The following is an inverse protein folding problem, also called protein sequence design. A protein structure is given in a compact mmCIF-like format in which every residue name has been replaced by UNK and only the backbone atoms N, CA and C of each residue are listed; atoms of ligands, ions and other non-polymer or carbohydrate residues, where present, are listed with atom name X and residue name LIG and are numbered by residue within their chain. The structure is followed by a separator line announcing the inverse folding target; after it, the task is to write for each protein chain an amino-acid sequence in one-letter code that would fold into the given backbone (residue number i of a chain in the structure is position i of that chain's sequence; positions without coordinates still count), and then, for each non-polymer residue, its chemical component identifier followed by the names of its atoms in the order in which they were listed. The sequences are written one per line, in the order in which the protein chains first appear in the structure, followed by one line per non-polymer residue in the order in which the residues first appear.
data_IF_285938718720
#
_entry.id   IF_285938718720
#
_cell.length_a   1.000
_cell.length_b   1.000
_cell.length_c   1.000
_cell.angle_alpha   90.00
_cell.angle_beta   90.00
_cell.angle_gamma   90.00
#
_symmetry.space_group_name_H-M   'P 1'
#
loop_
_entity.id
_entity.type
_entity.pdbx_description
1 polymer ?
#
# COMPACT_ATOMS: atom_id res chain seq x y z
N UNK A 1 19.98 19.98 -25.22
CA UNK A 1 19.87 19.05 -26.27
C UNK A 1 19.84 17.75 -25.68
N UNK A 2 18.94 16.76 -25.19
CA UNK A 2 19.44 15.38 -24.15
C UNK A 2 19.96 14.59 -25.11
N UNK A 3 21.01 14.23 -24.81
CA UNK A 3 21.27 13.10 -25.95
C UNK A 3 20.90 11.60 -25.40
N UNK A 4 20.21 11.45 -26.27
CA UNK A 4 19.38 9.97 -25.85
C UNK A 4 20.42 8.63 -26.08
N UNK A 5 21.16 8.06 -25.15
CA UNK A 5 21.94 6.67 -24.83
C UNK A 5 21.68 6.14 -25.82
N UNK A 6 22.68 6.23 -26.68
CA UNK A 6 22.56 5.25 -28.32
C UNK A 6 22.94 3.87 -27.55
N UNK A 7 21.61 2.77 -27.40
CA UNK A 7 21.88 1.25 -27.50
C UNK A 7 23.32 0.88 -28.22
N UNK A 8 23.97 0.12 -26.90
CA UNK A 8 25.31 -0.38 -28.02
C UNK A 8 24.56 -1.68 -28.74
N UNK A 9 25.32 -2.02 -29.34
CA UNK A 9 25.33 -3.27 -30.35
C UNK A 9 24.84 -4.68 -29.90
N UNK A 10 26.28 -4.77 -28.80
CA UNK A 10 25.31 -5.93 -28.09
C UNK A 10 24.39 -6.01 -27.45
N UNK A 11 23.72 -4.56 -26.75
CA UNK A 11 22.24 -4.54 -26.08
C UNK A 11 20.94 -4.89 -27.63
N UNK A 12 21.59 -4.49 -28.42
CA UNK A 12 20.35 -4.83 -29.59
C UNK A 12 20.40 -5.82 -30.05
N UNK A 13 21.37 -6.73 -29.98
CA UNK A 13 21.50 -8.03 -30.28
C UNK A 13 20.68 -8.90 -29.26
N UNK A 14 21.27 -8.18 -28.10
CA UNK A 14 20.62 -9.31 -26.99
C UNK A 14 19.28 -8.81 -26.75
N UNK A 15 18.50 -7.72 -27.31
CA UNK A 15 16.77 -7.37 -27.15
C UNK A 15 16.33 -8.32 -28.86
N UNK A 16 17.30 -8.58 -29.85
CA UNK A 16 17.05 -9.34 -30.80
C UNK A 16 16.15 -10.98 -30.20
N UNK A 17 17.49 -11.45 -30.04
CA UNK A 17 17.60 -12.57 -29.07
C UNK A 17 16.38 -12.68 -28.59
N UNK A 18 16.02 -12.10 -27.56
CA UNK A 18 15.25 -12.16 -26.82
C UNK A 18 13.95 -12.00 -26.98
N UNK A 19 13.40 -11.20 -28.43
CA UNK A 19 12.03 -11.00 -28.96
C UNK A 19 11.74 -12.41 -29.31
N UNK A 20 13.17 -13.00 -30.61
CA UNK A 20 13.07 -14.03 -30.86
C UNK A 20 13.06 -15.69 -30.16
N UNK A 21 13.22 -16.00 -28.98
CA UNK A 21 12.80 -16.74 -27.83
C UNK A 21 11.71 -16.68 -27.34
N UNK A 22 11.24 -15.47 -27.23
CA UNK A 22 9.61 -15.63 -27.08
C UNK A 22 8.77 -15.73 -28.12
N UNK A 23 9.06 -14.88 -29.35
CA UNK A 23 8.39 -15.60 -30.46
C UNK A 23 8.26 -17.14 -30.96
N UNK A 24 9.47 -17.95 -30.82
CA UNK A 24 9.83 -19.39 -31.02
C UNK A 24 8.75 -20.04 -29.75
N UNK A 25 8.46 -19.26 -28.09
CA UNK A 25 7.80 -20.04 -27.28
C UNK A 25 6.55 -19.71 -27.13
N UNK A 26 5.84 -18.66 -28.04
CA UNK A 26 4.49 -18.67 -27.63
C UNK A 26 4.10 -18.96 -29.33
N UNK A 27 4.89 -19.38 -29.95
CA UNK A 27 4.16 -19.55 -31.67
C UNK A 27 3.08 -18.17 -32.59
N UNK A 28 4.08 -16.77 -31.79
CA UNK A 28 3.88 -15.75 -32.34
C UNK A 28 4.97 -15.26 -33.47
N UNK A 29 4.92 -14.47 -34.97
CA UNK A 29 5.73 -13.50 -35.57
C UNK A 29 6.04 -12.31 -34.53
N UNK A 30 7.09 -11.68 -35.64
CA UNK A 30 7.67 -10.74 -34.49
C UNK A 30 6.58 -9.77 -34.34
N UNK A 31 5.89 -8.99 -35.18
CA UNK A 31 5.21 -7.95 -34.62
C UNK A 31 4.25 -8.14 -33.52
N UNK A 32 3.59 -9.15 -33.55
CA UNK A 32 2.85 -9.35 -32.56
C UNK A 32 3.69 -10.17 -31.31
N UNK A 33 5.08 -10.30 -31.43
CA UNK A 33 5.82 -10.67 -30.30
C UNK A 33 5.70 -9.06 -29.59
N UNK A 34 6.26 -8.27 -30.50
CA UNK A 34 6.28 -6.80 -30.24
C UNK A 34 5.28 -6.38 -29.64
N UNK A 35 3.90 -6.49 -29.90
CA UNK A 35 3.22 -5.90 -29.66
C UNK A 35 2.66 -7.24 -28.48
N UNK A 36 2.67 -8.13 -27.97
CA UNK A 36 2.91 -8.93 -26.90
C UNK A 36 3.69 -8.52 -25.67
N UNK A 37 4.76 -8.25 -26.06
CA UNK A 37 5.99 -8.02 -24.89
C UNK A 37 5.48 -6.36 -24.63
N UNK A 38 5.50 -5.33 -25.37
CA UNK A 38 4.76 -4.20 -25.01
C UNK A 38 3.36 -4.04 -24.50
N UNK A 39 2.60 -5.00 -24.12
CA UNK A 39 1.11 -5.38 -23.38
C UNK A 39 1.43 -6.03 -21.93
N UNK A 40 2.59 -6.94 -22.37
CA UNK A 40 3.23 -7.24 -21.00
C UNK A 40 3.66 -6.31 -20.24
N UNK A 41 4.50 -5.25 -21.02
CA UNK A 41 5.09 -4.51 -20.10
C UNK A 41 4.50 -3.45 -19.30
N UNK A 42 3.50 -3.31 -20.53
CA UNK A 42 2.15 -2.18 -20.36
C UNK A 42 0.98 -2.99 -18.82
N UNK A 43 1.25 -4.42 -18.65
CA UNK A 43 0.43 -4.66 -17.75
C UNK A 43 1.27 -4.70 -16.47
N UNK A 44 2.28 -4.78 -16.90
CA UNK A 44 3.72 -5.01 -15.49
C UNK A 44 3.98 -3.19 -15.20
N UNK A 45 3.19 -2.14 -16.03
CA UNK A 45 3.78 -1.23 -15.60
C UNK A 45 2.12 -0.05 -14.60
N UNK A 46 0.89 -1.16 -15.01
CA UNK A 46 0.02 -0.99 -14.53
C UNK A 46 -0.25 -2.08 -13.18
N UNK A 47 0.82 -2.49 -12.36
CA UNK A 47 0.99 -2.80 -10.72
C UNK A 47 0.96 -1.08 -10.69
N UNK A 48 0.36 -0.93 -9.19
CA UNK A 48 0.35 0.11 -8.71
C UNK A 48 1.65 0.41 -7.97
N UNK A 49 2.68 0.72 -8.92
CA UNK A 49 3.71 1.35 -8.30
C UNK A 49 4.01 2.55 -7.09
N UNK A 50 3.87 1.83 -6.02
CA UNK A 50 3.16 2.80 -4.79
C UNK A 50 4.53 3.36 -4.59
N UNK A 51 4.47 4.78 -4.82
CA UNK A 51 5.68 5.57 -4.86
C UNK A 51 5.84 5.91 -3.31
N UNK A 52 5.19 5.10 -2.52
CA UNK A 52 5.96 5.08 -0.93
C UNK A 52 5.44 3.94 -0.10
N UNK A 53 6.12 3.94 0.97
CA UNK A 53 5.67 2.92 1.70
C UNK A 53 4.45 3.32 2.47
N UNK A 54 4.17 4.54 2.30
CA UNK A 54 2.45 4.94 2.72
C UNK A 54 1.51 5.07 2.12
N UNK A 55 2.04 5.02 0.65
CA UNK A 55 0.83 4.90 -0.04
C UNK A 55 0.66 3.13 -0.55
N UNK A 56 1.56 2.55 -0.55
CA UNK A 56 1.52 0.72 -0.04
C UNK A 56 0.38 0.69 0.94
N UNK A 57 0.86 1.31 2.56
CA UNK A 57 -0.22 1.29 3.48
C UNK A 57 -1.79 1.13 3.06
N UNK A 58 -1.74 2.69 2.81
CA UNK A 58 -3.59 2.80 1.96
C UNK A 58 -3.70 2.33 1.02
N UNK A 59 -3.29 1.57 0.00
CA UNK A 59 -3.74 0.36 -0.53
C UNK A 59 -3.98 -0.99 -0.12
N UNK A 60 -3.09 -1.33 0.98
CA UNK A 60 -3.86 -2.29 1.81
C UNK A 60 -5.21 -2.47 2.11
N UNK A 61 -5.10 -1.31 3.00
CA UNK A 61 -6.40 -1.27 3.34
C UNK A 61 -7.74 -0.80 2.76
N UNK A 62 -7.32 0.15 1.79
CA UNK A 62 -8.15 -0.23 0.94
C UNK A 62 -8.83 -1.25 0.11
N UNK A 63 -7.69 -2.41 -0.45
CA UNK A 63 -7.87 -3.65 -0.73
C UNK A 63 -9.02 -4.16 0.02
N UNK A 64 -8.59 -4.46 1.06
CA UNK A 64 -8.93 -4.54 2.33
C UNK A 64 -10.60 -4.49 2.70
N UNK A 65 -11.02 -2.91 2.43
CA UNK A 65 -12.39 -2.06 2.73
C UNK A 65 -13.43 -2.92 1.14
N UNK A 66 -12.65 -2.86 0.24
CA UNK A 66 -13.03 -3.08 -1.26
C UNK A 66 -13.42 -4.54 -0.98
N UNK A 67 -12.70 -5.81 -0.48
CA UNK A 67 -12.97 -6.95 -0.26
C UNK A 67 -14.31 -7.58 0.43
N UNK A 68 -14.34 -6.54 1.39
CA UNK A 68 -15.28 -7.17 2.95
C UNK A 68 -17.04 -6.53 1.47
N UNK A 69 -16.81 -5.34 1.33
CA UNK A 69 -17.62 -4.37 0.47
C UNK A 69 -18.23 -5.67 -0.73
N UNK A 70 -17.69 -6.01 -1.30
CA UNK A 70 -17.71 -6.72 -2.64
C UNK A 70 -18.31 -8.36 -2.63
N UNK A 71 -18.10 -8.58 -1.33
CA UNK A 71 -18.87 -9.98 -0.85
C UNK A 71 -19.90 -9.59 0.42
N UNK A 72 -20.12 -8.71 0.53
CA UNK A 72 -21.75 -8.18 1.32
C UNK A 72 -21.27 -8.87 3.00
N UNK A 73 -20.35 -9.11 3.03
CA UNK A 73 -19.98 -9.43 4.75
C UNK A 73 -18.59 -9.24 4.96
N UNK A 74 -18.53 -8.95 6.60
CA UNK A 74 -17.07 -8.39 6.79
C UNK A 74 -16.18 -10.01 7.14
N UNK A 75 -16.26 -10.50 6.00
CA UNK A 75 -14.80 -12.07 6.66
C UNK A 75 -13.49 -11.31 6.74
N UNK A 76 -12.95 -9.91 6.28
CA UNK A 76 -11.75 -9.92 6.29
C UNK A 76 -11.35 -9.11 7.52
N UNK A 77 -11.21 -9.08 8.35
CA UNK A 77 -10.69 -8.29 9.47
C UNK A 77 -9.29 -8.20 10.24
N UNK A 78 -8.56 -7.13 10.43
CA UNK A 78 -7.78 -6.67 10.85
C UNK A 78 -7.73 -5.62 11.92
N UNK A 79 -8.88 -4.98 12.08
CA UNK A 79 -8.91 -3.66 13.31
C UNK A 79 -7.34 -3.06 13.40
N UNK A 80 -6.86 -3.92 14.44
CA UNK A 80 -5.19 -3.50 15.32
C UNK A 80 -4.90 -2.74 13.78
N UNK A 81 -4.51 -3.36 12.84
CA UNK A 81 -3.61 -3.48 11.95
C UNK A 81 -4.12 -2.36 10.96
N UNK A 82 -5.29 -2.28 10.76
CA UNK A 82 -6.23 -1.28 10.11
C UNK A 82 -5.78 0.22 10.72
N UNK A 83 -5.94 0.08 11.97
CA UNK A 83 -5.80 1.20 12.76
C UNK A 83 -4.12 2.28 12.50
N UNK A 84 -3.28 0.70 12.77
CA UNK A 84 -1.79 1.17 12.87
C UNK A 84 -1.62 1.92 11.26
N UNK A 85 -2.18 1.25 10.21
CA UNK A 85 -1.46 1.59 9.16
C UNK A 85 -2.08 3.07 8.84
N UNK A 86 -3.47 3.37 9.02
CA UNK A 86 -4.02 4.92 8.61
C UNK A 86 -3.07 5.95 10.03
N UNK A 87 -2.46 5.40 11.19
CA UNK A 87 -1.51 6.48 11.65
C UNK A 87 -0.14 6.07 10.75
N UNK A 88 0.50 5.44 10.31
CA UNK A 88 1.53 5.83 9.68
C UNK A 88 1.24 6.40 8.25
N UNK A 89 0.42 6.35 7.49
CA UNK A 89 -0.20 7.25 6.97
C UNK A 89 0.25 8.64 7.00
N UNK A 90 -1.10 8.86 7.93
CA UNK A 90 -1.80 10.48 8.80
C UNK A 90 -0.38 11.19 9.22
N UNK A 91 0.53 10.05 9.98
CA UNK A 91 2.45 10.60 10.48
C UNK A 91 2.88 11.14 8.87
N UNK A 92 2.81 10.40 8.11
CA UNK A 92 3.69 10.68 6.90
C UNK A 92 3.24 11.96 6.34
N UNK A 93 1.70 12.30 6.05
CA UNK A 93 0.87 13.40 6.26
C UNK A 93 0.44 14.81 6.79
N UNK A 94 1.60 14.74 7.81
CA UNK A 94 1.02 15.23 9.17
C UNK A 94 0.06 15.66 9.50
N UNK A 95 -1.19 15.07 8.97
CA UNK A 95 -1.97 14.88 9.14
C UNK A 95 -2.92 14.39 10.66
N UNK A 96 -3.95 15.37 11.95
CA UNK A 96 -3.76 14.84 13.41
C UNK A 96 -5.41 14.03 12.84
N UNK A 97 -5.05 12.87 13.94
CA UNK A 97 -6.23 11.62 13.79
C UNK A 97 -7.02 11.86 14.95
N UNK A 98 -7.74 11.61 14.88
CA UNK A 98 -9.57 11.72 16.08
C UNK A 98 -9.36 10.15 16.60
N UNK A 99 -9.74 9.75 17.47
CA UNK A 99 -10.23 7.96 18.09
C UNK A 99 -11.42 8.15 16.94
N UNK A 100 -12.64 9.12 16.47
CA UNK A 100 -13.61 9.31 16.17
C UNK A 100 -12.66 8.25 14.26
N UNK A 101 -11.87 9.34 14.00
CA UNK A 101 -11.73 9.19 12.65
C UNK A 101 -10.47 7.60 12.61
N UNK A 102 -10.02 7.02 13.67
CA UNK A 102 -9.30 6.15 13.83
C UNK A 102 -10.19 4.73 14.30
N UNK A 103 -11.49 4.95 14.64
CA UNK A 103 -12.58 3.87 14.24
C UNK A 103 -12.96 3.99 13.38
N UNK A 104 -13.40 4.43 12.17
CA UNK A 104 -13.93 5.04 11.14
C UNK A 104 -12.46 3.76 10.35
N UNK A 105 -11.12 4.23 10.56
CA UNK A 105 -9.97 3.69 10.12
C UNK A 105 -10.12 1.70 10.45
N UNK A 106 -10.60 1.41 11.19
CA UNK A 106 -10.79 0.17 11.71
C UNK A 106 -11.86 -0.84 10.74
N UNK A 107 -12.90 0.02 10.16
CA UNK A 107 -13.84 -0.51 9.71
C UNK A 107 -14.26 -1.86 10.35
N UNK A 108 -15.05 -1.37 11.49
CA UNK A 108 -15.95 -2.53 12.30
C UNK A 108 -16.74 -1.59 13.22
N UNK A 109 -17.57 -1.97 13.48
CA UNK A 109 -18.76 -1.47 14.20
C UNK A 109 -18.08 -0.46 15.60
N UNK A 110 -18.45 1.02 16.06
CA UNK A 110 -17.36 1.85 16.51
C UNK A 110 -17.13 1.47 18.09
N UNK A 111 -17.97 0.29 18.83
CA UNK A 111 -17.83 0.15 20.32
C UNK A 111 -16.70 -1.14 19.90
N UNK A 112 -16.53 -2.11 19.05
CA UNK A 112 -15.78 -2.98 18.49
C UNK A 112 -14.19 -2.16 18.24
N UNK A 113 -14.53 -1.19 17.64
CA UNK A 113 -13.11 -0.59 17.39
C UNK A 113 -12.53 0.43 18.32
N UNK A 114 -13.13 0.80 19.25
CA UNK A 114 -13.12 1.35 20.48
C UNK A 114 -12.21 0.54 21.70
N UNK A 115 -12.63 -0.86 21.89
CA UNK A 115 -11.80 -1.81 22.80
C UNK A 115 -10.93 -1.98 21.74
N UNK A 116 -10.16 -2.24 20.47
CA UNK A 116 -9.31 -2.07 20.01
C UNK A 116 -8.26 -0.58 20.31
N UNK A 117 -8.73 0.57 20.37
CA UNK A 117 -8.06 1.48 20.51
C UNK A 117 -7.39 1.65 21.94
N UNK A 118 -8.52 1.06 23.00
CA UNK A 118 -8.31 1.06 24.30
C UNK A 118 -6.37 -0.39 24.32
N UNK A 119 -6.88 -1.47 24.02
CA UNK A 119 -5.91 -2.35 23.80
C UNK A 119 -4.68 -1.49 23.12
N UNK A 120 -4.83 -1.04 22.10
CA UNK A 120 -3.95 -0.71 21.09
C UNK A 120 -2.81 0.57 22.69
N UNK A 121 -3.85 1.44 22.95
CA UNK A 121 -3.39 2.21 23.87
C UNK A 121 -2.17 1.36 25.50
N UNK A 122 -3.02 0.43 25.75
CA UNK A 122 -2.52 -0.36 27.20
C UNK A 122 -1.24 -0.69 26.66
N UNK A 123 -1.35 -1.37 25.00
CA UNK A 123 0.42 -1.79 25.17
C UNK A 123 0.92 -0.54 24.45
N UNK A 124 1.27 0.37 24.48
CA UNK A 124 1.55 1.40 24.27
C UNK A 124 2.05 1.36 22.65
N UNK A 125 1.22 0.87 22.28
CA UNK A 125 1.61 1.06 20.62
C UNK A 125 1.03 2.71 20.17
N UNK A 126 -0.20 3.12 20.75
CA UNK A 126 -0.66 4.13 20.13
C UNK A 126 -0.96 4.99 21.79
N UNK A 127 -0.83 6.45 21.96
CA UNK A 127 -1.30 7.37 22.62
C UNK A 127 -2.35 7.86 22.46
N UNK A 128 -3.09 8.60 23.54
CA UNK A 128 -4.31 9.55 23.32
C UNK A 128 -4.06 10.64 23.84
N UNK A 129 -4.46 11.94 23.26
CA UNK A 129 -4.40 13.22 24.18
C UNK A 129 -5.61 14.14 24.23
N UNK A 130 -6.20 14.52 24.88
CA UNK A 130 -7.35 15.18 24.87
C UNK A 130 -7.15 16.43 23.76
N UNK A 131 -7.77 16.91 23.11
CA UNK A 131 -8.13 18.18 22.26
C UNK A 131 -8.48 19.48 23.11
N UNK A 132 -7.73 20.11 23.28
CA UNK A 132 -7.83 21.79 24.10
C UNK A 132 -8.88 22.29 23.77
N UNK A 133 -9.23 22.43 22.02
CA UNK A 133 -10.55 23.12 21.84
C UNK A 133 -11.61 22.35 21.91
N UNK A 134 -11.44 21.31 22.13
CA UNK A 134 -13.12 20.22 22.09
C UNK A 134 -12.69 19.46 23.08
N UNK A 135 -13.58 19.34 23.96
CA UNK A 135 -13.81 18.37 25.28
C UNK A 135 -14.16 17.31 24.94
N UNK A 136 -14.47 16.63 23.52
CA UNK A 136 -15.53 15.78 23.07
C UNK A 136 -14.26 14.59 22.43
N UNK A 137 -13.14 15.46 22.02
CA UNK A 137 -12.64 14.75 20.93
C UNK A 137 -11.15 14.39 21.25
N UNK A 138 -10.32 13.28 21.14
CA UNK A 138 -9.21 12.56 21.45
C UNK A 138 -8.47 12.78 20.18
N UNK A 139 -6.90 13.60 19.86
CA UNK A 139 -6.56 12.81 19.40
C UNK A 139 -5.87 12.35 19.50
N UNK A 140 -5.25 11.17 18.49
CA UNK A 140 -4.05 9.45 18.41
C UNK A 140 -3.42 10.03 17.77
N UNK A 141 -2.27 9.17 18.02
CA UNK A 141 -1.10 8.83 17.57
C UNK A 141 -0.25 8.00 17.79
N UNK A 142 0.42 6.98 16.45
CA UNK A 142 1.31 5.96 16.91
C UNK A 142 2.36 5.99 17.43
N UNK A 143 2.66 5.46 18.36
CA UNK A 143 4.26 5.55 19.22
C UNK A 143 5.43 5.60 18.09
N UNK A 144 6.25 6.01 18.39
CA UNK A 144 7.28 6.17 17.22
C UNK A 144 7.98 4.80 16.87
N UNK A 145 8.20 4.09 17.95
CA UNK A 145 8.57 2.92 17.83
C UNK A 145 7.75 1.66 16.91
N UNK A 146 6.52 2.06 17.28
CA UNK A 146 5.39 1.63 16.70
C UNK A 146 5.10 1.34 15.23
N UNK A 147 5.46 2.90 14.82
CA UNK A 147 5.42 3.62 13.38
C UNK A 147 6.19 2.93 12.44
N UNK A 148 7.40 2.90 13.25
CA UNK A 148 9.04 2.43 12.48
C UNK A 148 9.00 1.00 12.17
N UNK A 149 8.49 -0.10 13.11
CA UNK A 149 8.05 -1.71 13.01
C UNK A 149 6.75 -1.69 12.03
N UNK A 150 5.71 -0.77 12.03
CA UNK A 150 5.13 -0.93 11.14
C UNK A 150 5.32 -0.73 9.39
N UNK A 151 6.31 0.77 9.61
CA UNK A 151 6.70 0.85 8.46
C UNK A 151 7.94 -0.10 7.76
N UNK A 152 8.18 -0.88 8.68
CA UNK A 152 9.54 -1.45 8.12
C UNK A 152 8.61 -2.92 7.49
N UNK A 153 7.65 -3.68 8.52
CA UNK A 153 6.77 -4.53 7.63
C UNK A 153 6.63 -4.40 6.56
N UNK A 154 5.72 -3.04 6.21
CA UNK A 154 4.95 -2.58 5.11
C UNK A 154 5.61 -2.47 3.99
N UNK A 155 7.26 -1.42 4.10
CA UNK A 155 8.15 -2.02 3.13
C UNK A 155 8.28 -3.26 2.62
N UNK A 156 8.88 -3.72 3.39
CA UNK A 156 9.44 -5.71 3.12
C UNK A 156 7.97 -6.14 1.91
N UNK A 157 6.32 -5.95 2.54
CA UNK A 157 5.73 -6.04 2.00
C UNK A 157 5.53 -5.66 0.39
N UNK A 158 6.22 -4.23 0.19
CA UNK A 158 5.84 -4.01 -0.92
C UNK A 158 7.23 -4.44 -1.97
N UNK A 159 8.64 -4.51 -0.83
CA UNK A 159 9.73 -4.89 -2.03
C UNK A 159 9.27 -6.44 -2.62
N UNK A 160 8.11 -7.25 -2.15
CA UNK A 160 7.98 -8.55 -2.32
C UNK A 160 6.48 -8.47 -3.55
N UNK A 161 6.14 -7.78 -3.39
CA UNK A 161 4.65 -7.50 -4.89
C UNK A 161 5.34 -7.34 -5.60
#
# INVERSE_FOLDING_TARGET
MAAGAMLTREQLLRMVQLVEAVASRQGLDVDATIGFLQDAAAAGMQRPSYKSVTQFAAGMRAVRLRRNDALGTPVFRDPAWDMLLDLLVAGDEARPVSVSGLCHAAGVPTTTALRHVDRLETLGLLSRAPDPDDKRRFWVEGTPGTLERVREIVGRLQDEA
#
